data_IF_502511438473
#
_entry.id   IF_502511438473
#
_cell.length_a   1.000
_cell.length_b   1.000
_cell.length_c   1.000
_cell.angle_alpha   90.00
_cell.angle_beta   90.00
_cell.angle_gamma   90.00
#
_symmetry.space_group_name_H-M   'P 1'
#
loop_
_entity.id
_entity.type
_entity.pdbx_description
1 polymer ?
#
# COMPACT_ATOMS: atom_id res chain seq x y z
N UNK A 1 20.62 3.78 17.42
CA UNK A 1 20.81 5.11 17.49
C UNK A 1 19.62 5.29 18.13
N UNK A 2 19.61 6.31 18.88
CA UNK A 2 18.85 6.54 20.25
C UNK A 2 17.32 7.76 19.23
N UNK A 3 16.30 6.98 19.36
CA UNK A 3 15.14 8.47 18.77
C UNK A 3 14.84 8.75 20.16
N UNK A 4 14.16 10.19 19.89
CA UNK A 4 13.76 11.04 21.49
C UNK A 4 12.17 10.69 20.73
N UNK A 5 11.45 10.83 21.66
CA UNK A 5 9.51 10.41 21.96
C UNK A 5 9.30 11.34 22.68
N UNK A 6 8.48 12.02 22.33
CA UNK A 6 7.77 13.30 22.96
C UNK A 6 6.44 13.08 22.74
N UNK A 7 5.67 13.60 24.04
CA UNK A 7 4.40 14.00 23.91
C UNK A 7 3.86 14.87 23.74
N UNK A 8 3.16 15.72 23.20
CA UNK A 8 2.27 17.01 23.56
C UNK A 8 0.65 16.87 23.16
N UNK A 9 0.31 18.20 23.91
CA UNK A 9 -0.94 18.47 23.67
C UNK A 9 -0.90 19.95 23.19
N UNK A 10 -2.19 20.38 22.32
CA UNK A 10 -2.14 21.79 21.60
C UNK A 10 -3.16 21.95 20.74
N UNK A 11 -3.72 22.94 20.34
CA UNK A 11 -4.24 23.14 18.89
C UNK A 11 -3.79 22.96 17.37
N UNK A 12 -4.94 22.53 16.70
CA UNK A 12 -4.61 22.15 15.19
C UNK A 12 -4.56 23.60 14.91
N UNK A 13 -3.52 23.99 14.14
CA UNK A 13 -3.82 25.63 13.89
C UNK A 13 -3.81 25.60 12.48
N UNK A 14 -3.59 24.62 11.51
CA UNK A 14 -4.30 24.63 10.39
C UNK A 14 -4.61 23.83 9.83
N UNK A 15 -5.37 23.89 8.73
CA UNK A 15 -5.95 22.85 8.21
C UNK A 15 -5.37 21.74 8.06
N UNK A 16 -6.18 20.24 7.63
CA UNK A 16 -5.18 18.88 7.48
C UNK A 16 -4.66 18.69 5.94
N UNK A 17 -3.57 18.39 6.27
CA UNK A 17 -3.43 18.09 4.51
C UNK A 17 -2.64 16.98 4.00
N UNK A 18 -3.55 15.97 3.65
CA UNK A 18 -3.61 15.00 2.85
C UNK A 18 -3.33 14.66 1.38
N UNK A 19 -2.03 13.85 1.49
CA UNK A 19 -1.22 13.75 0.24
C UNK A 19 -1.07 11.71 -0.04
N UNK A 20 -1.01 10.96 -0.86
CA UNK A 20 -1.25 10.25 -1.14
C UNK A 20 0.27 9.39 -2.37
N UNK A 21 1.45 9.72 -1.99
CA UNK A 21 2.77 9.45 -3.28
C UNK A 21 2.58 7.76 -2.77
N UNK A 22 2.64 7.11 -3.87
CA UNK A 22 2.50 5.40 -3.75
C UNK A 22 1.65 4.65 -3.48
N UNK A 23 0.27 5.34 -2.76
CA UNK A 23 -0.68 4.13 -2.46
C UNK A 23 -0.23 4.58 -0.78
N UNK A 24 0.44 5.36 -0.02
CA UNK A 24 0.78 5.20 1.58
C UNK A 24 0.14 6.79 1.91
N UNK A 25 -1.08 6.70 2.56
CA UNK A 25 -1.71 7.94 3.03
C UNK A 25 -0.96 8.41 4.07
N UNK A 26 -0.74 10.05 3.74
CA UNK A 26 0.38 10.83 4.34
C UNK A 26 -0.49 11.96 4.87
N UNK A 27 -0.77 12.42 6.45
CA UNK A 27 -1.48 13.65 6.30
C UNK A 27 -0.65 14.50 7.35
N UNK A 28 -0.43 16.01 7.01
CA UNK A 28 0.64 17.04 7.85
C UNK A 28 -0.75 17.86 8.40
N UNK A 29 -0.16 18.33 9.56
CA UNK A 29 -1.12 19.51 10.45
C UNK A 29 0.13 20.06 11.05
N UNK A 30 -0.24 21.29 11.49
CA UNK A 30 0.83 22.02 12.40
C UNK A 30 0.00 21.76 13.63
N UNK A 31 0.43 21.94 15.00
CA UNK A 31 0.17 21.83 16.06
C UNK A 31 0.82 23.41 16.88
N UNK A 32 -0.65 24.05 17.36
CA UNK A 32 -0.12 25.15 18.30
C UNK A 32 0.16 23.93 19.57
N UNK A 33 1.38 24.65 20.12
CA UNK A 33 1.18 24.35 22.59
C UNK A 33 1.72 25.51 22.97
N UNK A 34 0.18 25.90 23.53
CA UNK A 34 0.68 27.69 24.79
C UNK A 34 0.53 26.98 26.06
N UNK A 35 1.60 27.50 26.55
CA UNK A 35 1.83 26.97 28.14
C UNK A 35 1.56 28.23 28.76
N UNK A 36 0.50 27.78 30.21
CA UNK A 36 -0.05 28.51 30.49
C UNK A 36 1.07 28.71 31.79
N UNK A 37 1.18 29.73 32.04
CA UNK A 37 2.69 30.18 33.06
C UNK A 37 2.04 31.06 34.05
N UNK A 38 2.50 30.70 35.14
CA UNK A 38 2.46 31.53 36.36
C UNK A 38 2.80 32.85 36.64
N UNK A 39 2.78 34.35 36.31
CA UNK A 39 3.31 35.61 36.70
C UNK A 39 2.49 36.35 37.68
N UNK A 40 3.17 36.95 38.73
CA UNK A 40 3.02 37.86 39.02
C UNK A 40 1.44 37.42 40.44
N UNK A 41 1.34 36.04 40.08
CA UNK A 41 -0.17 35.54 41.09
C UNK A 41 -1.45 35.43 40.03
N UNK A 42 -1.05 35.90 38.77
CA UNK A 42 -1.80 35.38 37.34
C UNK A 42 -1.92 34.50 36.35
N UNK A 43 -2.54 33.56 35.87
CA UNK A 43 -2.38 32.82 35.20
C UNK A 43 -1.79 33.66 33.45
N UNK A 44 -1.11 33.48 32.85
CA UNK A 44 -0.53 34.31 31.39
C UNK A 44 -0.61 33.27 30.72
N UNK A 45 -0.81 33.47 29.20
CA UNK A 45 -0.24 32.47 27.90
C UNK A 45 1.57 32.92 27.92
N UNK A 46 2.28 32.05 27.92
CA UNK A 46 3.53 31.55 27.53
C UNK A 46 3.77 31.71 26.07
N UNK A 47 5.15 31.75 25.77
CA UNK A 47 5.39 31.81 24.10
C UNK A 47 4.51 30.45 23.45
N UNK A 48 4.03 30.34 22.32
CA UNK A 48 3.71 29.65 21.74
C UNK A 48 4.53 28.36 21.01
N UNK A 49 4.88 27.49 21.47
CA UNK A 49 5.32 26.72 20.43
C UNK A 49 4.57 25.86 19.38
N UNK A 50 5.33 26.11 17.99
CA UNK A 50 4.74 25.31 17.13
C UNK A 50 5.53 24.32 16.48
N UNK A 51 4.44 22.84 16.24
CA UNK A 51 5.01 21.96 15.40
C UNK A 51 4.60 21.33 14.69
N UNK A 52 5.00 21.04 13.57
CA UNK A 52 4.57 20.32 12.22
C UNK A 52 4.27 18.39 12.47
N UNK A 53 3.57 18.32 12.32
CA UNK A 53 3.14 16.97 12.53
C UNK A 53 2.32 16.14 11.45
N UNK A 54 3.31 15.08 11.23
CA UNK A 54 2.84 14.03 10.21
C UNK A 54 2.46 12.74 10.47
N UNK A 55 1.11 12.10 9.96
CA UNK A 55 0.83 10.82 10.45
C UNK A 55 0.77 10.06 8.65
N UNK A 56 1.19 8.82 8.83
CA UNK A 56 0.72 7.83 8.08
C UNK A 56 0.27 6.59 8.70
N UNK A 57 -0.14 6.17 7.12
CA UNK A 57 -0.72 4.80 7.03
C UNK A 57 -2.10 5.12 7.33
N UNK A 58 -2.29 3.98 7.73
CA UNK A 58 -4.45 4.13 8.84
C UNK A 58 -3.86 5.42 9.59
N UNK A 59 -4.13 5.77 10.36
CA UNK A 59 -3.58 7.03 10.92
C UNK A 59 -3.16 8.29 10.62
N UNK A 60 -2.87 8.75 9.46
CA UNK A 60 -3.21 9.54 8.05
C UNK A 60 -5.09 9.43 7.97
N UNK A 61 -5.48 8.09 7.39
CA UNK A 61 -6.93 8.14 7.20
C UNK A 61 -7.74 8.88 8.20
N UNK A 62 -7.15 7.96 9.55
CA UNK A 62 -8.42 8.54 10.44
C UNK A 62 -8.39 10.16 10.58
N UNK A 63 -7.04 10.68 10.42
CA UNK A 63 -6.89 11.69 11.56
C UNK A 63 -7.42 12.77 10.42
N UNK A 64 -7.30 12.52 9.12
CA UNK A 64 -7.98 13.22 7.75
C UNK A 64 -9.59 13.29 7.93
N UNK A 65 -10.52 11.89 8.52
CA UNK A 65 -11.75 12.33 8.83
C UNK A 65 -12.04 12.73 10.18
N UNK A 66 -11.26 12.58 11.31
CA UNK A 66 -11.84 13.49 12.50
C UNK A 66 -11.02 14.20 12.90
N UNK A 67 -10.05 15.08 12.49
CA UNK A 67 -9.42 15.98 12.76
C UNK A 67 -9.18 17.00 11.85
N UNK A 68 -9.76 18.32 12.78
CA UNK A 68 -10.08 19.71 11.76
C UNK A 68 -9.41 21.01 12.65
N UNK A 69 -9.25 22.01 11.88
CA UNK A 69 -8.68 22.89 12.33
C UNK A 69 -9.42 23.80 13.28
N UNK A 70 -8.50 23.89 14.62
CA UNK A 70 -9.04 24.41 15.57
C UNK A 70 -9.35 23.47 16.73
N UNK A 71 -9.14 22.02 16.47
CA UNK A 71 -9.60 20.83 17.62
C UNK A 71 -8.30 20.99 18.43
N UNK A 72 -8.49 20.51 19.35
CA UNK A 72 -7.57 20.43 20.74
C UNK A 72 -7.06 18.83 20.83
N UNK A 73 -5.79 18.60 20.88
CA UNK A 73 -5.10 17.49 19.91
C UNK A 73 -4.38 17.17 21.18
N UNK A 74 -4.12 16.07 21.68
CA UNK A 74 -3.06 14.75 21.74
C UNK A 74 -2.07 14.23 21.04
N UNK A 75 -0.76 14.70 20.94
CA UNK A 75 0.21 13.82 20.09
C UNK A 75 1.04 12.97 20.75
N UNK A 76 1.72 11.84 20.64
CA UNK A 76 3.20 11.09 20.66
C UNK A 76 3.42 10.52 19.42
N UNK A 77 4.87 10.71 19.74
CA UNK A 77 5.52 10.79 18.71
C UNK A 77 7.21 10.54 18.54
N UNK A 78 7.56 10.45 17.33
CA UNK A 78 9.16 10.74 16.94
C UNK A 78 9.19 12.43 17.28
N UNK A 79 10.48 12.73 17.70
CA UNK A 79 10.92 14.06 17.42
C UNK A 79 12.16 14.35 16.41
N UNK A 80 11.66 15.06 15.39
CA UNK A 80 13.08 15.43 14.84
C UNK A 80 12.80 16.83 14.45
N UNK A 81 14.66 17.43 14.27
CA UNK A 81 14.78 19.09 14.08
C UNK A 81 15.29 19.59 12.49
N UNK A 82 14.56 19.53 11.44
CA UNK A 82 15.08 19.81 10.62
C UNK A 82 15.40 20.88 10.39
N UNK A 83 16.64 21.34 9.69
CA UNK A 83 17.49 22.46 9.31
C UNK A 83 17.39 22.46 7.67
N UNK A 84 17.49 23.67 7.75
CA UNK A 84 17.82 24.17 5.90
C UNK A 84 17.79 25.60 5.80
N UNK A 85 18.42 25.80 4.88
CA UNK A 85 18.92 27.44 4.67
C UNK A 85 17.86 27.57 3.81
N UNK A 86 17.17 29.15 4.22
CA UNK A 86 16.71 30.07 3.28
C UNK A 86 17.20 30.67 2.28
N UNK A 87 16.34 31.41 1.33
CA UNK A 87 17.12 32.01 0.51
C UNK A 87 17.93 32.60 0.36
N UNK A 88 17.53 33.70 1.62
CA UNK A 88 18.49 34.78 1.94
C UNK A 88 19.89 34.52 2.57
N UNK A 89 20.11 32.54 3.21
CA UNK A 89 21.11 32.42 3.27
C UNK A 89 21.19 32.04 5.00
N UNK A 90 19.89 32.07 5.40
CA UNK A 90 19.82 32.06 6.81
C UNK A 90 19.55 30.77 7.25
N UNK A 91 19.99 29.32 8.31
CA UNK A 91 19.29 28.56 8.81
C UNK A 91 18.40 29.04 9.38
N UNK A 92 17.32 28.07 9.31
CA UNK A 92 15.78 27.89 9.70
C UNK A 92 16.35 26.26 10.60
N UNK A 93 15.12 26.37 11.46
CA UNK A 93 14.94 25.14 12.11
C UNK A 93 13.47 24.79 12.19
N UNK A 94 12.79 23.69 12.05
CA UNK A 94 11.62 23.37 12.43
C UNK A 94 11.82 21.67 12.84
N UNK A 95 10.51 22.26 14.51
CA UNK A 95 10.27 21.00 14.85
C UNK A 95 9.42 19.91 14.07
N UNK A 96 9.55 18.80 14.07
CA UNK A 96 8.80 17.69 13.41
C UNK A 96 8.46 16.89 14.45
N UNK A 97 7.19 16.42 14.12
CA UNK A 97 6.87 15.25 14.81
C UNK A 97 6.19 14.00 13.68
N UNK A 98 6.62 12.83 13.87
CA UNK A 98 6.13 11.70 13.19
C UNK A 98 5.19 10.96 14.03
N UNK A 99 4.32 11.10 14.04
CA UNK A 99 3.41 10.80 14.74
C UNK A 99 3.33 9.65 15.25
N UNK A 100 3.51 8.58 16.13
CA UNK A 100 2.25 7.23 17.03
C UNK A 100 1.10 7.15 16.75
N UNK A 101 0.75 8.25 17.65
CA UNK A 101 -0.32 8.13 17.88
C UNK A 101 -0.99 9.74 17.74
N UNK A 102 -2.39 9.58 17.50
CA UNK A 102 -2.99 11.54 17.85
C UNK A 102 -4.36 10.56 17.79
N UNK A 103 -4.80 11.92 19.31
CA UNK A 103 -6.24 11.86 19.88
C UNK A 103 -6.77 13.36 19.67
N UNK A 104 -8.40 13.48 20.16
CA UNK A 104 -8.96 14.24 20.62
C UNK A 104 -8.68 14.59 22.04
N UNK A 105 -8.04 15.86 22.83
CA UNK A 105 -7.85 16.22 24.27
C UNK A 105 -9.46 16.28 24.14
N UNK A 106 -9.72 15.45 25.33
CA UNK A 106 -11.23 15.76 25.96
C UNK A 106 -11.13 16.18 27.09
N UNK A 107 -10.10 17.12 27.42
CA UNK A 107 -10.22 18.12 28.35
C UNK A 107 -10.66 19.47 27.69
N UNK A 108 -10.58 18.99 26.57
CA UNK A 108 -11.26 20.77 25.62
C UNK A 108 -12.24 20.35 24.98
N UNK A 109 -13.28 19.00 24.84
CA UNK A 109 -13.67 18.84 23.79
C UNK A 109 -14.24 17.39 24.16
N UNK A 110 -15.42 17.19 23.43
CA UNK A 110 -16.30 15.91 23.41
C UNK A 110 -15.81 14.89 22.12
N UNK A 111 -15.54 13.55 21.76
CA UNK A 111 -15.88 13.25 20.81
C UNK A 111 -16.41 11.72 20.94
N UNK A 112 -16.79 11.46 19.94
CA UNK A 112 -17.22 9.74 20.10
C UNK A 112 -16.06 8.75 18.53
N UNK A 113 -15.93 8.21 19.61
CA UNK A 113 -15.16 6.81 19.07
C UNK A 113 -15.88 5.63 17.94
N UNK A 114 -15.37 5.28 16.82
CA UNK A 114 -15.73 4.09 16.30
C UNK A 114 -15.05 3.15 15.76
N UNK A 115 -14.95 2.06 15.52
CA UNK A 115 -13.62 1.31 15.05
C UNK A 115 -13.54 1.15 13.60
N UNK A 116 -12.66 1.83 13.41
CA UNK A 116 -12.29 1.26 12.24
C UNK A 116 -12.76 -0.26 11.28
N UNK A 117 -13.27 -0.53 10.24
CA UNK A 117 -13.63 -1.61 9.41
C UNK A 117 -11.88 -1.43 8.94
N UNK A 118 -11.48 -2.45 9.74
CA UNK A 118 -10.08 -3.11 8.90
C UNK A 118 -11.06 -4.19 7.34
N UNK A 119 -10.81 -3.53 6.40
CA UNK A 119 -11.24 -4.61 5.14
C UNK A 119 -9.89 -5.91 5.37
N UNK A 120 -10.99 -7.28 5.87
CA UNK A 120 -9.81 -8.28 5.73
C UNK A 120 -9.08 -8.06 4.51
N UNK A 121 -7.57 -8.42 4.57
CA UNK A 121 -7.12 -8.66 2.93
C UNK A 121 -7.73 -10.15 2.71
N UNK A 122 -8.28 -10.48 1.60
CA UNK A 122 -8.38 -11.39 1.13
C UNK A 122 -7.18 -11.96 0.31
N UNK A 123 -6.57 -12.41 1.32
CA UNK A 123 -5.37 -12.85 1.09
C UNK A 123 -5.66 -14.23 0.28
N UNK A 124 -5.11 -13.94 -1.41
CA UNK A 124 -5.79 -14.56 -2.47
C UNK A 124 -6.07 -16.10 -2.36
N UNK A 125 -7.15 -16.86 -1.73
CA UNK A 125 -7.95 -18.06 -2.36
C UNK A 125 -8.69 -17.62 -3.96
N UNK A 126 -7.79 -16.42 -4.72
CA UNK A 126 -8.05 -16.51 -6.55
C UNK A 126 -7.35 -17.72 -7.30
N UNK A 127 -6.37 -17.76 -6.76
CA UNK A 127 -5.26 -18.60 -7.74
C UNK A 127 -5.82 -20.18 -8.20
N UNK A 128 -6.52 -20.67 -7.17
CA UNK A 128 -7.32 -21.97 -7.30
C UNK A 128 -8.75 -22.18 -8.13
N UNK A 129 -9.14 -21.36 -8.37
CA UNK A 129 -10.71 -21.36 -8.83
C UNK A 129 -10.14 -21.14 -10.47
N UNK A 130 -9.26 -20.00 -11.16
CA UNK A 130 -8.37 -20.18 -12.09
C UNK A 130 -7.72 -21.17 -12.97
N UNK A 131 -7.07 -22.00 -11.73
CA UNK A 131 -6.25 -23.29 -12.25
C UNK A 131 -6.93 -24.46 -12.22
N UNK A 132 -8.26 -24.37 -11.50
CA UNK A 132 -9.55 -25.68 -11.67
C UNK A 132 -10.08 -25.21 -12.85
N UNK A 133 -10.82 -24.00 -13.12
CA UNK A 133 -11.34 -23.91 -14.45
C UNK A 133 -10.98 -24.05 -15.57
N UNK A 134 -9.57 -23.43 -15.63
CA UNK A 134 -8.44 -24.10 -16.93
C UNK A 134 -8.23 -25.65 -16.93
N UNK A 135 -8.34 -26.65 -16.05
CA UNK A 135 -8.35 -27.87 -16.13
C UNK A 135 -9.81 -28.37 -17.04
N UNK A 136 -10.62 -27.90 -16.51
CA UNK A 136 -12.04 -28.42 -16.79
C UNK A 136 -12.53 -28.15 -17.98
N UNK A 137 -12.13 -27.18 -18.71
CA UNK A 137 -11.25 -26.66 -20.15
C UNK A 137 -10.86 -27.04 -21.18
N UNK A 138 -9.94 -27.48 -20.55
CA UNK A 138 -8.76 -29.13 -21.26
C UNK A 138 -9.33 -30.19 -21.02
N UNK A 139 -10.55 -30.78 -20.26
CA UNK A 139 -10.51 -31.97 -20.77
C UNK A 139 -12.22 -32.47 -21.36
N UNK A 140 -12.89 -31.01 -22.12
CA UNK A 140 -13.64 -31.03 -22.88
C UNK A 140 -13.37 -30.12 -24.09
N UNK A 141 -12.36 -31.18 -24.94
CA UNK A 141 -12.18 -31.20 -26.52
C UNK A 141 -11.04 -32.23 -27.09
N UNK A 142 -11.77 -33.34 -27.47
CA UNK A 142 -11.05 -34.76 -28.33
C UNK A 142 -12.01 -35.26 -28.86
N UNK A 143 -13.43 -34.81 -29.11
CA UNK A 143 -14.60 -35.89 -29.94
C UNK A 143 -13.55 -35.59 -31.54
N UNK A 144 -13.67 -35.93 -32.39
CA UNK A 144 -13.02 -35.70 -33.44
C UNK A 144 -14.91 -35.99 -35.01
N UNK A 145 -14.71 -34.94 -35.76
CA UNK A 145 -15.48 -34.47 -36.14
C UNK A 145 -16.76 -35.66 -36.72
N UNK A 146 -16.64 -36.76 -36.71
CA UNK A 146 -17.13 -37.78 -37.38
C UNK A 146 -17.63 -38.31 -36.30
N UNK A 147 -17.99 -38.42 -35.11
CA UNK A 147 -18.30 -39.53 -34.14
C UNK A 147 -18.46 -40.97 -34.15
N UNK A 148 -17.47 -41.46 -33.95
CA UNK A 148 -17.44 -43.28 -33.37
C UNK A 148 -16.50 -43.46 -32.73
N UNK A 149 -16.71 -44.66 -31.90
CA UNK A 149 -16.08 -45.18 -30.71
C UNK A 149 -15.22 -46.40 -31.36
N UNK A 150 -14.00 -46.19 -31.18
CA UNK A 150 -13.32 -47.98 -31.92
C UNK A 150 -13.23 -48.79 -30.81
N UNK A 151 -13.77 -49.74 -30.03
CA UNK A 151 -13.45 -50.89 -29.64
C UNK A 151 -11.95 -51.60 -30.26
N UNK A 152 -11.31 -51.91 -29.40
CA UNK A 152 -10.00 -52.97 -29.10
C UNK A 152 -10.89 -54.38 -29.35
N UNK A 153 -10.58 -55.50 -30.68
CA UNK A 153 -10.80 -56.58 -30.84
C UNK A 153 -9.92 -57.11 -32.32
N UNK A 154 -8.66 -57.69 -31.98
CA UNK A 154 -8.57 -58.94 -32.94
C UNK A 154 -8.14 -59.35 -34.14
N UNK A 155 -6.71 -59.76 -34.56
CA UNK A 155 -6.82 -60.71 -35.23
C UNK A 155 -6.62 -60.63 -37.11
N UNK A 156 -5.45 -61.26 -37.10
CA UNK A 156 -5.28 -61.81 -38.32
C UNK A 156 -5.45 -61.33 -40.08
N UNK A 157 -5.27 -61.16 -40.93
CA UNK A 157 -3.91 -61.82 -41.81
C UNK A 157 -3.74 -61.64 -43.50
N UNK A 158 -2.40 -61.78 -43.78
CA UNK A 158 -2.20 -61.63 -45.25
C UNK A 158 -2.95 -60.69 -46.34
N UNK A 159 -1.95 -60.10 -46.50
CA UNK A 159 -1.44 -60.51 -48.12
C UNK A 159 -1.00 -58.94 -48.75
N UNK A 160 0.50 -58.85 -48.86
CA UNK A 160 1.38 -58.31 -50.24
C UNK A 160 0.73 -59.10 -51.49
N UNK A 161 1.10 -58.64 -52.66
CA UNK A 161 2.02 -57.91 -53.28
C UNK A 161 1.14 -56.86 -54.65
N UNK A 162 2.16 -56.42 -55.67
CA UNK A 162 3.42 -55.92 -55.75
C UNK A 162 3.46 -55.06 -56.96
N UNK A 163 4.65 -53.55 -57.47
CA UNK A 163 5.18 -53.55 -58.41
C UNK A 163 5.03 -51.70 -58.14
N UNK A 164 6.10 -50.92 -58.51
CA UNK A 164 7.38 -50.69 -59.06
C UNK A 164 6.25 -49.06 -59.82
N UNK A 165 7.58 -48.37 -60.04
CA UNK A 165 8.94 -48.25 -60.69
C UNK A 165 9.45 -46.88 -60.57
N UNK A 166 10.76 -46.79 -60.10
CA UNK A 166 11.34 -45.73 -60.63
C UNK A 166 12.10 -44.41 -60.06
N UNK A 167 13.02 -44.68 -59.68
CA UNK A 167 14.47 -44.07 -59.69
C UNK A 167 14.58 -43.27 -61.07
N UNK A 168 15.48 -42.52 -60.94
CA UNK A 168 16.70 -41.86 -60.23
C UNK A 168 17.05 -40.05 -59.95
N UNK A 169 18.02 -40.21 -59.46
CA UNK A 169 19.46 -39.57 -59.23
C UNK A 169 18.99 -38.05 -59.51
N UNK A 170 19.56 -37.21 -59.11
CA UNK A 170 20.78 -36.73 -58.82
C UNK A 170 21.19 -35.11 -58.19
N UNK A 171 22.48 -35.34 -57.62
CA UNK A 171 23.64 -34.79 -57.39
C UNK A 171 23.09 -33.56 -55.65
N UNK A 172 23.93 -34.29 -54.72
CA UNK A 172 25.15 -33.72 -53.93
C UNK A 172 25.61 -32.69 -53.81
N UNK A 173 25.90 -31.96 -52.42
CA UNK A 173 27.04 -32.77 -51.45
C UNK A 173 28.26 -31.51 -51.73
N UNK A 174 28.78 -30.94 -49.79
CA UNK A 174 30.01 -30.10 -50.06
C UNK A 174 29.34 -29.08 -50.55
N UNK A 175 30.07 -27.65 -49.42
CA UNK A 175 31.22 -28.04 -47.82
C UNK A 175 31.73 -26.45 -47.15
N UNK A 176 31.35 -26.45 -45.98
CA UNK A 176 32.41 -26.48 -45.02
C UNK A 176 33.19 -25.08 -45.42
N UNK A 177 33.58 -24.29 -44.29
CA UNK A 177 33.99 -23.40 -43.72
C UNK A 177 33.37 -22.34 -43.37
#
# INVERSE_FOLDING_TARGET
MSDTYVTLHGWVGSDVTFRDPQGISVVNLRVASTPRLKREGKWVDGDTTWYSVTAWRQLADNVRSCVSKGDAVIVHGRLRTDCWKRQDGQLTSSLQIEASLIGHDLTRGTTRFTRSIRPERIDGEVDQEVDAMSREEREVAVVDSWGNLADRAVGSSLADPPGGTGRPDARSAGDAA
#
